data_IF_040372295604
#
_entry.id   IF_040372295604
#
_cell.length_a   1.000
_cell.length_b   1.000
_cell.length_c   1.000
_cell.angle_alpha   90.00
_cell.angle_beta   90.00
_cell.angle_gamma   90.00
#
_symmetry.space_group_name_H-M   'P 1'
#
loop_
_entity.id
_entity.type
_entity.pdbx_description
1 polymer ?
#
# COMPACT_ATOMS: atom_id res chain seq x y z
N UNK A 1 -1.48 8.40 -5.92
CA UNK A 1 -0.19 9.90 -6.87
C UNK A 1 -0.16 10.28 -5.56
N UNK A 2 -0.53 10.79 -4.80
CA UNK A 2 -0.12 12.10 -3.75
C UNK A 2 1.19 11.95 -3.27
N UNK A 3 1.86 10.41 -3.03
CA UNK A 3 3.13 10.90 -2.37
C UNK A 3 4.16 10.79 -3.60
N UNK A 4 3.44 10.79 -4.16
CA UNK A 4 4.72 10.90 -5.51
C UNK A 4 5.09 12.69 -5.46
N UNK A 5 3.75 13.27 -5.67
CA UNK A 5 3.77 14.41 -5.62
C UNK A 5 4.73 14.95 -4.13
N UNK A 6 4.32 14.75 -3.51
CA UNK A 6 5.58 14.74 -2.07
C UNK A 6 6.73 14.80 -2.16
N UNK A 7 7.11 13.70 -2.52
CA UNK A 7 8.65 13.17 -3.01
C UNK A 7 9.29 13.94 -4.06
N UNK A 8 8.37 14.31 -5.11
CA UNK A 8 9.41 15.64 -6.12
C UNK A 8 9.49 16.66 -5.92
N UNK A 9 8.59 17.50 -4.72
CA UNK A 9 8.42 18.57 -4.03
C UNK A 9 9.55 19.00 -3.14
N UNK A 10 10.10 17.72 -2.69
CA UNK A 10 11.39 17.42 -1.75
C UNK A 10 12.50 17.40 -2.46
N UNK A 11 12.71 17.58 -3.81
CA UNK A 11 13.77 17.74 -4.75
C UNK A 11 14.80 16.73 -4.74
N UNK A 12 13.85 15.49 -4.36
CA UNK A 12 14.24 13.84 -4.48
C UNK A 12 14.80 13.18 -5.70
N UNK A 13 15.66 12.66 -6.11
CA UNK A 13 15.60 11.66 -7.32
C UNK A 13 14.64 10.61 -6.99
N UNK A 14 13.32 10.26 -7.82
CA UNK A 14 12.54 9.46 -7.62
C UNK A 14 12.42 9.29 -8.75
N UNK A 15 12.03 7.11 -8.74
CA UNK A 15 11.89 6.43 -9.44
C UNK A 15 10.62 5.95 -9.15
N UNK A 16 9.65 5.14 -10.52
CA UNK A 16 8.28 4.39 -10.15
C UNK A 16 8.49 2.97 -10.36
N UNK A 17 8.36 2.17 -9.55
CA UNK A 17 8.29 0.98 -9.75
C UNK A 17 7.26 0.38 -9.26
N UNK A 18 6.35 -0.35 -10.68
CA UNK A 18 5.42 -1.11 -10.67
C UNK A 18 5.67 -2.41 -10.47
N UNK A 19 4.18 -3.25 -9.76
CA UNK A 19 3.80 -4.45 -10.09
C UNK A 19 2.63 -4.21 -10.36
N UNK A 20 2.52 -5.24 -11.77
CA UNK A 20 1.51 -5.82 -12.53
C UNK A 20 1.27 -6.94 -12.09
N UNK A 21 0.20 -7.30 -11.48
CA UNK A 21 -0.71 -8.74 -10.86
C UNK A 21 -1.20 -9.29 -12.32
N UNK A 22 -1.37 -8.73 -13.62
CA UNK A 22 -1.29 -9.56 -14.89
C UNK A 22 -3.25 -9.94 -14.74
N UNK A 23 -3.78 -8.66 -14.34
CA UNK A 23 -5.07 -8.85 -14.39
C UNK A 23 -5.40 -7.57 -15.46
N UNK A 24 -6.60 -7.45 -16.05
CA UNK A 24 -6.88 -6.72 -16.81
C UNK A 24 -7.00 -5.31 -16.42
N UNK A 25 -7.75 -4.84 -15.47
CA UNK A 25 -6.72 -3.35 -14.52
C UNK A 25 -5.62 -3.44 -14.34
N UNK A 26 -4.82 -4.35 -13.79
CA UNK A 26 -3.40 -4.17 -13.48
C UNK A 26 -2.31 -3.66 -15.18
N UNK A 27 -2.85 -3.82 -16.45
CA UNK A 27 -3.00 -3.73 -17.82
C UNK A 27 -3.20 -2.43 -17.92
N UNK A 28 -4.33 -1.78 -17.74
CA UNK A 28 -4.33 -0.39 -17.34
C UNK A 28 -3.99 0.80 -16.72
N UNK A 29 -3.77 0.35 -15.52
CA UNK A 29 -2.85 0.79 -14.16
C UNK A 29 -1.23 0.80 -14.47
N UNK A 30 -0.85 0.15 -15.39
CA UNK A 30 0.79 -0.30 -15.81
C UNK A 30 0.50 0.98 -16.73
N UNK A 31 -0.13 0.95 -17.85
CA UNK A 31 -0.43 2.20 -18.85
C UNK A 31 0.33 3.63 -18.42
N UNK A 32 -0.85 3.83 -17.26
CA UNK A 32 -1.00 4.99 -16.38
C UNK A 32 0.01 5.45 -15.93
N UNK A 33 0.76 4.21 -15.48
CA UNK A 33 2.29 4.62 -14.64
C UNK A 33 3.32 4.94 -15.20
N UNK A 34 3.05 4.16 -16.62
CA UNK A 34 3.69 4.74 -17.80
C UNK A 34 4.13 6.18 -18.15
N UNK A 35 2.96 6.03 -18.54
CA UNK A 35 2.65 7.61 -19.15
C UNK A 35 2.86 8.66 -18.19
N UNK A 36 2.50 8.23 -16.70
CA UNK A 36 3.02 9.52 -15.60
C UNK A 36 4.12 9.92 -15.88
N UNK A 37 4.80 8.38 -15.88
CA UNK A 37 6.30 8.63 -15.75
C UNK A 37 7.11 9.15 -16.79
N UNK A 38 6.80 9.11 -17.48
CA UNK A 38 7.56 9.88 -18.80
C UNK A 38 6.81 11.01 -18.95
N UNK A 39 5.54 11.81 -19.01
CA UNK A 39 5.16 12.67 -18.77
C UNK A 39 6.03 13.84 -17.91
N UNK A 40 6.70 13.03 -16.58
CA UNK A 40 7.99 14.12 -15.38
C UNK A 40 9.18 13.53 -15.89
N UNK A 41 9.15 12.73 -16.64
CA UNK A 41 11.18 12.39 -17.07
C UNK A 41 11.17 11.54 -16.16
N UNK A 42 10.82 10.62 -15.45
CA UNK A 42 10.90 9.80 -14.46
C UNK A 42 11.52 8.39 -14.61
N UNK A 43 12.58 7.57 -13.99
CA UNK A 43 12.47 6.29 -14.47
C UNK A 43 11.44 5.65 -14.11
N UNK A 44 11.38 4.19 -14.38
CA UNK A 44 10.38 3.81 -13.79
C UNK A 44 10.62 2.12 -14.29
N UNK A 45 10.09 1.17 -13.30
CA UNK A 45 10.63 -0.43 -12.98
C UNK A 45 9.31 -1.22 -13.08
N UNK A 46 8.68 -2.20 -14.28
CA UNK A 46 7.75 -2.25 -14.19
C UNK A 46 7.86 -3.75 -14.33
N UNK A 47 7.78 -4.77 -13.11
CA UNK A 47 7.32 -6.44 -12.46
C UNK A 47 6.44 -6.54 -12.79
N UNK A 48 5.96 -8.30 -13.03
CA UNK A 48 5.21 -9.29 -12.98
C UNK A 48 5.45 -10.28 -12.39
N UNK A 49 4.38 -11.16 -11.77
CA UNK A 49 4.65 -12.71 -11.24
C UNK A 49 5.67 -13.03 -11.73
N UNK A 50 6.66 -13.64 -11.41
CA UNK A 50 8.06 -14.14 -11.61
C UNK A 50 8.40 -15.99 -11.23
N UNK A 51 7.84 -16.33 -10.70
CA UNK A 51 7.61 -17.19 -9.77
C UNK A 51 6.29 -18.28 -9.83
N UNK A 52 6.34 -19.60 -9.58
CA UNK A 52 4.91 -20.69 -10.07
C UNK A 52 4.47 -20.29 -8.32
N UNK A 53 3.15 -20.07 -8.67
CA UNK A 53 2.25 -20.11 -7.13
C UNK A 53 2.38 -21.60 -6.64
N UNK A 54 2.49 -21.02 -5.07
CA UNK A 54 2.75 -22.41 -4.18
C UNK A 54 1.46 -23.45 -3.92
N UNK A 55 1.72 -24.55 -3.67
CA UNK A 55 0.33 -25.34 -3.35
C UNK A 55 -0.17 -24.87 -2.21
N UNK A 56 -1.69 -24.78 -2.15
CA UNK A 56 -2.58 -23.87 -1.42
C UNK A 56 -1.89 -22.70 -0.61
N UNK A 57 -1.13 -22.20 -1.51
CA UNK A 57 -0.59 -20.31 -1.35
C UNK A 57 -2.41 -19.58 -1.67
N UNK A 58 -2.39 -18.68 -0.96
CA UNK A 58 -3.49 -17.75 -1.92
C UNK A 58 -3.62 -17.44 -2.86
N UNK A 59 -4.23 -16.64 -3.57
CA UNK A 59 -3.68 -15.63 -4.71
C UNK A 59 -2.93 -14.28 -4.65
N UNK A 60 -3.71 -14.01 -3.40
CA UNK A 60 -3.30 -12.05 -2.24
C UNK A 60 -2.16 -13.01 -1.65
N UNK A 61 -1.81 -13.79 -0.85
CA UNK A 61 -0.56 -14.38 -0.37
C UNK A 61 0.71 -14.62 -1.49
N UNK A 62 0.19 -14.90 -2.70
CA UNK A 62 1.10 -15.12 -4.09
C UNK A 62 1.71 -13.53 -4.76
N UNK A 63 0.52 -13.06 -4.71
CA UNK A 63 1.16 -11.81 -5.15
C UNK A 63 1.75 -10.53 -3.86
N UNK A 64 1.14 -10.81 -3.22
CA UNK A 64 1.98 -10.55 -2.01
C UNK A 64 3.67 -10.16 -2.31
N UNK A 65 3.75 -11.81 -2.29
CA UNK A 65 5.20 -12.34 -2.10
C UNK A 65 6.18 -11.87 -3.49
N UNK A 66 5.50 -11.88 -4.65
CA UNK A 66 5.91 -11.89 -5.51
C UNK A 66 6.31 -9.87 -5.74
N UNK A 67 5.33 -8.98 -5.26
CA UNK A 67 6.00 -8.14 -5.28
C UNK A 67 6.83 -7.48 -4.34
N UNK A 68 6.77 -8.48 -3.01
CA UNK A 68 7.91 -7.68 -2.45
C UNK A 68 9.30 -8.05 -3.00
N UNK A 69 9.34 -9.32 -3.54
CA UNK A 69 10.48 -9.90 -3.83
C UNK A 69 11.05 -8.70 -5.09
N UNK A 70 9.81 -8.01 -5.83
CA UNK A 70 10.39 -7.36 -6.71
C UNK A 70 11.07 -5.94 -5.91
N UNK A 71 10.26 -5.54 -4.88
CA UNK A 71 10.73 -4.87 -4.32
C UNK A 71 11.84 -4.27 -3.55
N UNK A 72 12.69 -5.64 -3.14
CA UNK A 72 13.53 -5.87 -2.31
C UNK A 72 15.04 -6.22 -3.33
N UNK A 73 14.67 -5.92 -5.02
CA UNK A 73 16.02 -6.14 -5.43
C UNK A 73 16.43 -4.56 -5.54
N UNK A 74 15.74 -3.41 -5.52
CA UNK A 74 16.16 -2.74 -5.40
C UNK A 74 17.41 -1.93 -4.24
N UNK A 75 18.56 -1.40 -4.49
CA UNK A 75 19.53 -0.98 -3.45
C UNK A 75 19.08 0.11 -2.81
N UNK A 76 17.71 0.43 -3.12
CA UNK A 76 17.31 2.38 -2.52
C UNK A 76 15.89 1.87 -2.03
N UNK A 77 15.37 3.00 -0.45
CA UNK A 77 14.68 2.95 -0.06
C UNK A 77 13.49 2.43 -1.15
N UNK A 78 12.12 1.56 -0.79
CA UNK A 78 11.30 1.73 -1.47
C UNK A 78 10.13 1.98 -0.40
N UNK A 79 9.66 3.07 -0.88
CA UNK A 79 7.92 3.97 -0.18
C UNK A 79 7.07 3.55 -0.67
N UNK A 80 6.35 2.72 0.50
CA UNK A 80 4.74 2.47 -0.02
C UNK A 80 3.74 3.59 1.09
N UNK A 81 2.92 3.92 0.21
CA UNK A 81 2.14 5.02 0.25
C UNK A 81 1.18 4.20 1.33
N UNK A 82 0.96 3.79 2.18
CA UNK A 82 0.62 3.19 3.60
C UNK A 82 0.09 3.98 4.32
N UNK A 83 -0.78 4.83 5.39
CA UNK A 83 -1.31 5.89 5.81
C UNK A 83 -2.02 5.49 7.13
N UNK A 84 -2.38 6.32 7.84
CA UNK A 84 -2.90 5.45 9.34
C UNK A 84 -4.69 4.81 9.34
N UNK A 85 -4.49 4.57 8.05
CA UNK A 85 -6.38 3.85 8.02
C UNK A 85 -6.08 2.52 7.56
N UNK A 86 -5.04 2.67 6.89
CA UNK A 86 -4.14 1.20 6.20
C UNK A 86 -3.74 0.40 7.71
N UNK A 87 -2.62 1.46 8.74
CA UNK A 87 -2.39 0.74 10.24
C UNK A 87 -3.14 0.03 10.73
N UNK A 88 -4.63 0.72 10.98
CA UNK A 88 -5.63 0.37 11.63
C UNK A 88 -6.83 -0.81 11.37
N UNK A 89 -7.06 -0.94 9.56
CA UNK A 89 -6.83 -2.09 9.25
C UNK A 89 -6.41 -3.19 9.73
N UNK A 90 -4.76 -3.23 9.45
CA UNK A 90 -4.31 -3.90 9.71
C UNK A 90 -4.39 -4.67 10.94
N UNK A 91 -3.92 -3.64 11.78
CA UNK A 91 -3.51 -4.15 13.49
C UNK A 91 -4.99 -4.88 13.61
N UNK A 92 -6.47 -4.56 13.06
CA UNK A 92 -7.96 -4.66 13.81
C UNK A 92 -7.94 -6.51 12.81
N UNK A 93 -7.21 -6.38 11.28
CA UNK A 93 -7.35 -7.82 10.65
C UNK A 93 -6.47 -9.03 11.54
N UNK A 94 -5.58 -8.05 11.84
CA UNK A 94 -4.61 -9.38 12.88
C UNK A 94 -4.63 -9.56 13.92
N UNK A 95 -5.44 -8.62 14.60
CA UNK A 95 -6.36 -9.30 16.17
C UNK A 95 -7.50 -10.11 16.12
N UNK A 96 -8.31 -9.93 15.19
CA UNK A 96 -9.18 -10.87 14.29
C UNK A 96 -8.69 -12.64 14.38
N UNK A 97 -7.40 -12.39 13.51
CA UNK A 97 -6.45 -13.71 13.46
C UNK A 97 -5.98 -14.19 15.04
N UNK A 98 -6.10 -13.49 15.90
CA UNK A 98 -5.88 -14.27 17.54
C UNK A 98 -4.26 -13.66 17.28
N UNK A 99 -3.31 -12.77 16.39
CA UNK A 99 -2.08 -12.44 16.35
C UNK A 99 -1.74 -10.88 16.18
N UNK A 100 -2.31 -10.47 17.27
CA UNK A 100 -2.28 -8.68 17.15
C UNK A 100 -1.20 -8.15 16.77
N UNK A 101 -0.37 -7.59 15.68
CA UNK A 101 0.81 -6.74 15.46
C UNK A 101 0.57 -5.26 14.42
N UNK A 102 1.52 -4.59 14.81
CA UNK A 102 1.10 -3.39 14.14
C UNK A 102 2.10 -3.56 12.54
N UNK A 103 1.73 -2.59 11.73
CA UNK A 103 2.39 -2.61 10.45
C UNK A 103 3.72 -2.00 10.79
N UNK A 104 5.09 -2.52 10.46
CA UNK A 104 6.18 -1.80 10.53
C UNK A 104 6.15 -0.91 9.83
N UNK A 105 6.55 0.15 10.20
CA UNK A 105 7.11 1.79 9.41
C UNK A 105 7.92 1.36 8.70
N UNK A 106 9.03 0.63 8.69
CA UNK A 106 9.76 0.46 8.06
C UNK A 106 10.43 -1.18 8.26
N UNK A 107 10.42 -2.31 7.34
CA UNK A 107 9.96 -3.87 6.98
C UNK A 107 11.36 -4.30 7.54
N UNK A 108 11.58 -4.73 8.81
CA UNK A 108 13.04 -5.47 9.15
C UNK A 108 13.59 -5.97 8.17
N UNK A 109 14.85 -6.21 7.79
CA UNK A 109 15.77 -6.75 6.89
C UNK A 109 15.33 -6.33 5.47
N UNK A 110 14.83 -5.24 5.19
CA UNK A 110 14.33 -4.37 3.75
C UNK A 110 14.19 -3.26 3.70
N UNK A 111 14.62 -3.12 2.19
CA UNK A 111 14.86 -1.96 2.19
C UNK A 111 13.02 -0.67 2.13
N UNK A 112 12.03 -1.69 2.30
CA UNK A 112 10.58 -1.22 2.04
C UNK A 112 10.62 -0.47 3.73
N UNK A 113 10.14 1.37 3.40
CA UNK A 113 9.38 1.97 3.84
C UNK A 113 8.68 2.44 3.97
N UNK A 114 7.33 3.02 4.87
CA UNK A 114 6.19 3.37 4.97
C UNK A 114 6.62 4.63 5.81
N UNK A 115 6.71 6.10 5.18
CA UNK A 115 7.04 7.37 5.98
C UNK A 115 5.74 7.88 6.41
N UNK A 116 4.77 7.61 5.73
CA UNK A 116 2.94 8.23 6.30
C UNK A 116 2.16 7.32 6.70
N UNK A 117 2.68 6.19 7.51
CA UNK A 117 2.07 4.79 8.21
C UNK A 117 1.15 5.62 9.16
N UNK A 118 1.45 6.80 10.00
CA UNK A 118 0.94 7.66 11.31
C UNK A 118 0.54 8.84 10.68
N UNK A 119 0.55 9.33 9.46
CA UNK A 119 -0.75 10.57 8.58
C UNK A 119 -1.64 10.27 8.43
N UNK A 120 -2.96 10.40 8.55
CA UNK A 120 -3.99 10.49 8.08
C UNK A 120 -3.91 10.87 6.55
N UNK A 121 -5.31 9.81 6.38
CA UNK A 121 -5.60 9.72 4.57
C UNK A 121 -5.60 11.07 4.05
N UNK A 122 -6.42 12.08 4.72
CA UNK A 122 -7.24 13.55 3.98
C UNK A 122 -5.52 14.23 4.07
N UNK A 123 -4.65 14.48 5.16
CA UNK A 123 -3.29 15.14 4.85
C UNK A 123 -2.70 14.61 3.70
N UNK A 124 -2.30 13.67 3.17
CA UNK A 124 -2.03 12.95 1.66
C UNK A 124 -2.72 13.48 0.09
N UNK A 125 -4.44 13.61 0.86
CA UNK A 125 -5.36 13.77 -0.47
C UNK A 125 -5.17 15.30 -0.78
N UNK A 126 -4.13 16.65 0.24
CA UNK A 126 -3.44 17.69 -0.21
C UNK A 126 -2.59 17.71 -1.35
N UNK A 127 -2.03 16.73 -1.41
CA UNK A 127 -1.06 16.32 -2.65
C UNK A 127 -1.08 15.45 -3.64
N UNK A 128 -3.09 15.67 -3.88
CA UNK A 128 -3.72 14.72 -4.65
C UNK A 128 -3.38 15.63 -6.45
N UNK A 129 -2.70 15.87 -6.98
CA UNK A 129 -2.96 16.61 -8.44
C UNK A 129 -2.44 16.00 -9.05
N UNK A 130 -2.32 14.95 -9.42
CA UNK A 130 -2.26 13.42 -10.52
C UNK A 130 -3.60 12.40 -10.55
N UNK A 131 -4.07 12.81 -12.13
CA UNK A 131 -4.92 11.58 -12.13
C UNK A 131 -4.75 9.78 -11.20
N UNK A 132 -5.28 9.67 -11.03
CA UNK A 132 -5.55 8.26 -10.34
C UNK A 132 -6.28 7.05 -10.70
N UNK A 133 -6.27 5.92 -11.39
CA UNK A 133 -7.20 4.89 -11.28
C UNK A 133 -7.52 4.69 -10.29
N UNK A 134 -8.39 3.81 -9.86
CA UNK A 134 -9.38 3.24 -8.66
C UNK A 134 -9.39 1.72 -9.17
N UNK A 135 -8.88 0.60 -8.05
CA UNK A 135 -8.86 -0.65 -8.83
C UNK A 135 -10.35 -1.11 -8.39
N UNK A 136 -10.53 -1.93 -9.15
CA UNK A 136 -12.26 -2.51 -8.99
C UNK A 136 -12.51 -3.44 -7.84
N UNK A 137 -11.06 -3.89 -7.85
CA UNK A 137 -11.24 -5.06 -6.28
C UNK A 137 -11.09 -4.58 -5.42
N UNK A 138 -10.79 -3.29 -5.08
CA UNK A 138 -11.15 -2.65 -3.64
C UNK A 138 -13.10 -2.20 -3.59
N UNK A 139 -13.67 -2.78 -4.47
CA UNK A 139 -15.10 -3.06 -4.15
C UNK A 139 -15.41 -4.27 -3.89
N UNK A 140 -15.20 -5.45 -3.87
CA UNK A 140 -15.39 -6.41 -3.39
C UNK A 140 -14.52 -6.97 -2.15
N UNK A 141 -15.93 -7.51 -1.40
CA UNK A 141 -15.77 -7.62 0.39
C UNK A 141 -15.16 -9.34 0.23
N UNK A 142 -14.81 -9.83 -0.98
CA UNK A 142 -14.69 -11.59 -0.74
C UNK A 142 -12.89 -11.33 -0.18
N UNK A 143 -12.42 -10.25 -0.79
CA UNK A 143 -10.92 -10.40 0.76
C UNK A 143 -11.16 -10.58 1.85
N UNK A 144 -10.91 -11.04 2.95
CA UNK A 144 -10.75 -10.51 4.30
C UNK A 144 -10.18 -9.47 4.23
N UNK A 145 -9.43 -8.71 4.16
CA UNK A 145 -9.10 -7.18 3.75
C UNK A 145 -9.60 -6.11 3.76
N UNK A 146 -10.69 -6.20 2.72
CA UNK A 146 -11.20 -5.41 1.95
C UNK A 146 -13.07 -5.87 2.83
N UNK A 147 -12.95 -6.62 3.61
CA UNK A 147 -14.19 -6.73 4.00
C UNK A 147 -14.17 -6.15 6.15
N UNK A 148 -12.45 -6.13 6.54
CA UNK A 148 -12.26 -5.28 7.52
C UNK A 148 -12.37 -4.36 7.13
N UNK A 149 -11.87 -3.76 6.06
CA UNK A 149 -12.22 -2.03 5.73
C UNK A 149 -13.39 -1.15 5.18
N UNK A 150 -14.37 -2.00 5.01
CA UNK A 150 -15.78 -1.64 4.50
C UNK A 150 -17.02 -2.26 5.56
N UNK A 151 -16.84 -3.45 6.26
CA UNK A 151 -17.35 -3.61 6.84
C UNK A 151 -17.08 -3.71 8.75
N UNK A 152 -15.83 -3.89 8.88
CA UNK A 152 -15.56 -4.09 10.25
C UNK A 152 -14.70 -2.63 10.76
N UNK A 153 -14.39 -1.87 10.27
CA UNK A 153 -13.68 -0.59 10.67
C UNK A 153 -14.89 0.44 11.03
N UNK A 154 -15.77 0.56 10.02
CA UNK A 154 -16.62 1.61 10.47
C UNK A 154 -17.52 1.55 11.48
N UNK A 155 -17.61 0.31 12.00
CA UNK A 155 -18.32 -0.45 13.19
C UNK A 155 -17.58 -0.25 14.32
N UNK A 156 -16.48 -0.62 13.94
CA UNK A 156 -15.47 -0.18 14.87
C UNK A 156 -15.01 1.24 15.45
N UNK A 157 -14.95 1.92 14.21
CA UNK A 157 -15.35 3.67 14.60
C UNK A 157 -16.50 4.18 15.38
N UNK A 158 -17.37 3.74 15.08
CA UNK A 158 -19.15 3.84 15.45
C UNK A 158 -18.62 4.02 17.35
N UNK A 159 -17.79 2.07 17.60
CA UNK A 159 -17.79 1.99 19.23
C UNK A 159 -16.55 3.18 19.21
N UNK A 160 -15.25 3.27 19.13
CA UNK A 160 -14.35 4.32 19.39
C UNK A 160 -14.37 5.43 18.12
N UNK A 161 -14.56 6.58 17.72
CA UNK A 161 -14.27 7.56 17.01
C UNK A 161 -12.84 8.51 16.99
N UNK A 162 -12.09 7.56 18.43
CA UNK A 162 -10.53 7.68 18.51
C UNK A 162 -9.87 6.73 17.82
N UNK A 163 -10.41 5.75 17.16
CA UNK A 163 -9.66 4.12 16.77
C UNK A 163 -8.38 4.30 15.64
N UNK A 164 -8.30 4.91 15.13
CA UNK A 164 -6.99 5.57 14.25
C UNK A 164 -6.17 6.24 15.52
N UNK A 165 -6.31 7.20 16.29
CA UNK A 165 -5.51 7.87 17.50
C UNK A 165 -4.89 6.58 18.31
N UNK A 166 -6.41 5.95 18.82
CA UNK A 166 -5.40 4.67 19.62
C UNK A 166 -4.17 3.78 19.03
N UNK A 167 -4.53 3.66 17.53
CA UNK A 167 -3.75 2.44 17.06
C UNK A 167 -2.43 3.46 16.82
N UNK A 168 -2.22 4.89 16.44
CA UNK A 168 -0.90 5.74 16.56
C UNK A 168 -0.35 5.40 17.91
N UNK A 169 -1.62 5.82 18.47
CA UNK A 169 -0.81 5.87 20.07
C UNK A 169 0.35 4.26 20.35
N UNK A 170 -0.25 3.30 19.70
CA UNK A 170 0.94 1.91 20.16
C UNK A 170 2.09 2.17 19.71
N UNK A 171 2.51 3.13 18.39
CA UNK A 171 3.86 3.14 17.94
C UNK A 171 4.19 3.92 18.79
N UNK A 172 3.70 4.91 19.47
CA UNK A 172 4.89 5.76 20.34
C UNK A 172 5.02 4.86 21.94
N UNK A 173 5.29 3.37 21.91
CA UNK A 173 5.56 3.13 23.22
C UNK A 173 7.05 1.86 23.15
#
# INVERSE_FOLDING_TARGET
MSVLEFLLRGRRHVEIAYFNHETEHGQEAEKHVIKTAESLGLAYHISMPFTKRRKKESLETYWHRERHSFFEKFNVPVVLAHHLTDATEWWIFSSLRGNPNLMPVKKPNSNIIRPFLLSKKDDLHRFDRFEHIEDPSNRSVKYARNFVRKEILPLAEQVNPGLETTVRNLYNV
#
